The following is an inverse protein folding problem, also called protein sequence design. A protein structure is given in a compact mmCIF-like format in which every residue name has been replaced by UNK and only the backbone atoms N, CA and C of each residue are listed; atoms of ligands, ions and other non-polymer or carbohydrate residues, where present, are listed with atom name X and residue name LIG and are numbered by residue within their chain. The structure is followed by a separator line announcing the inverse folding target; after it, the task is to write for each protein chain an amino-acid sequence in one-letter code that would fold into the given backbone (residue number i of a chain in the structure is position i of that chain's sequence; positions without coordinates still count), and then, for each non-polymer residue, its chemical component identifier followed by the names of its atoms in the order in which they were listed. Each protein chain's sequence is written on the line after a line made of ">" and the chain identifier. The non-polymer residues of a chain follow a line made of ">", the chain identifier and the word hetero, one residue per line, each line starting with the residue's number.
data_IF_838892393799
#
_entry.id   IF_838892393799
#
_cell.length_a   1.000
_cell.length_b   1.000
_cell.length_c   1.000
_cell.angle_alpha   90.00
_cell.angle_beta   90.00
_cell.angle_gamma   90.00
#
_symmetry.space_group_name_H-M   'P 1'
#
loop_
_entity.id
_entity.type
_entity.pdbx_description
1 polymer ?
#
# COMPACT_ATOMS: atom_id res chain seq x y z
N UNK A 1 -9.35 6.48 68.19
CA UNK A 1 -9.64 5.72 67.74
C UNK A 1 -9.39 4.50 66.80
N UNK A 2 -9.61 4.74 65.49
CA UNK A 2 -8.44 4.32 64.42
C UNK A 2 -7.01 4.43 64.08
N UNK A 3 -6.93 5.50 64.33
CA UNK A 3 -5.32 5.70 64.53
C UNK A 3 -4.59 4.77 65.87
N UNK A 4 -5.04 4.73 66.71
CA UNK A 4 -4.70 4.19 67.74
C UNK A 4 -4.14 2.70 67.80
N UNK A 5 -5.07 2.20 67.05
CA UNK A 5 -5.76 0.84 66.65
C UNK A 5 -4.42 0.41 65.74
N UNK A 6 -4.31 1.55 64.83
CA UNK A 6 -3.13 1.30 63.85
C UNK A 6 -1.92 1.36 63.97
N UNK A 7 -1.68 2.31 65.02
CA UNK A 7 -0.44 1.91 66.05
C UNK A 7 -0.34 1.15 66.57
N UNK A 8 -1.05 0.47 67.44
CA UNK A 8 -0.77 -1.35 68.00
C UNK A 8 -0.32 -1.84 67.52
N UNK A 9 -0.99 -2.28 66.30
CA UNK A 9 -0.95 -3.28 64.93
C UNK A 9 0.59 -3.11 64.46
N UNK A 10 1.00 -1.59 63.88
CA UNK A 10 2.37 -1.84 63.65
C UNK A 10 3.75 -1.95 64.99
N UNK A 11 3.01 -1.59 66.28
CA UNK A 11 4.27 -2.07 66.97
C UNK A 11 4.37 -3.44 67.24
N UNK A 12 3.34 -3.88 67.35
CA UNK A 12 3.18 -5.70 67.21
C UNK A 12 4.17 -6.34 66.19
N UNK A 13 4.16 -5.51 65.07
CA UNK A 13 4.26 -6.12 63.98
C UNK A 13 5.71 -6.06 63.61
N UNK A 14 6.29 -5.05 64.25
CA UNK A 14 7.79 -4.85 64.59
C UNK A 14 8.26 -5.36 65.45
N UNK A 15 7.72 -5.73 66.77
CA UNK A 15 8.17 -6.60 67.71
C UNK A 15 8.27 -7.89 67.00
N UNK A 16 7.73 -8.53 65.73
CA UNK A 16 7.79 -9.85 65.33
C UNK A 16 8.78 -10.05 63.95
N UNK A 17 9.52 -8.41 64.17
CA UNK A 17 10.52 -8.48 63.19
C UNK A 17 10.07 -7.85 61.72
N UNK A 18 9.11 -7.43 61.88
CA UNK A 18 8.38 -6.15 60.19
C UNK A 18 8.91 -5.33 60.64
N UNK A 19 9.09 -4.35 59.42
CA UNK A 19 9.41 -3.29 59.88
C UNK A 19 8.55 -2.15 58.59
N UNK A 20 7.16 -2.52 59.29
CA UNK A 20 6.32 -1.63 58.01
C UNK A 20 5.61 -0.21 58.49
N UNK A 21 5.26 0.06 57.48
CA UNK A 21 4.64 1.69 57.85
C UNK A 21 2.88 1.64 57.61
N UNK A 22 2.08 2.78 58.18
CA UNK A 22 0.73 2.63 58.29
C UNK A 22 0.24 2.50 56.58
N UNK A 23 0.98 3.03 55.60
CA UNK A 23 0.58 2.77 54.50
C UNK A 23 1.00 0.83 53.39
N UNK A 24 1.86 0.25 54.33
CA UNK A 24 1.87 -0.91 54.47
C UNK A 24 0.47 -2.00 54.71
N UNK A 25 -0.10 -0.87 55.78
CA UNK A 25 -0.92 -2.04 55.69
C UNK A 25 -2.20 -2.04 54.65
N UNK A 26 -2.35 -1.86 54.03
CA UNK A 26 -3.57 -1.44 52.94
C UNK A 26 -3.25 -2.72 51.99
N UNK A 27 -1.89 -3.22 52.11
CA UNK A 27 -1.55 -4.90 51.55
C UNK A 27 -2.15 -5.86 52.06
N UNK A 28 -2.35 -5.67 53.13
CA UNK A 28 -3.46 -7.20 53.90
C UNK A 28 -4.46 -7.16 53.88
N UNK A 29 -5.40 -5.87 52.33
CA UNK A 29 -6.92 -6.57 52.08
C UNK A 29 -6.63 -7.25 51.63
N UNK A 30 -7.61 -8.04 50.82
CA UNK A 30 -7.66 -9.08 49.52
C UNK A 30 -7.53 -8.23 48.68
N UNK A 31 -6.70 -9.44 47.37
CA UNK A 31 -6.18 -8.73 46.02
C UNK A 31 -7.47 -8.47 45.84
N UNK A 32 -7.62 -6.87 44.43
CA UNK A 32 -8.81 -6.95 43.53
C UNK A 32 -9.13 -8.37 43.39
N UNK A 33 -10.31 -8.44 43.46
CA UNK A 33 -11.08 -9.43 42.52
C UNK A 33 -11.32 -10.06 40.90
N UNK A 34 -10.61 -8.44 39.80
CA UNK A 34 -10.47 -8.32 38.73
C UNK A 34 -9.08 -8.51 38.84
N UNK A 35 -7.77 -8.92 39.31
CA UNK A 35 -6.84 -9.03 38.93
C UNK A 35 -6.00 -9.76 38.19
N UNK A 36 -6.93 -11.13 37.98
CA UNK A 36 -6.96 -11.75 37.18
C UNK A 36 -6.96 -11.30 35.45
N UNK A 37 -8.39 -11.10 35.71
CA UNK A 37 -8.63 -10.20 34.50
C UNK A 37 -8.13 -9.50 33.39
N UNK A 38 -7.40 -8.53 35.09
CA UNK A 38 -6.70 -7.59 34.24
C UNK A 38 -5.63 -7.67 33.36
N UNK A 39 -5.16 -8.65 34.26
CA UNK A 39 -3.61 -9.55 33.37
C UNK A 39 -3.80 -10.13 32.66
N UNK A 40 -4.81 -10.67 32.17
CA UNK A 40 -5.46 -11.47 31.08
C UNK A 40 -5.38 -10.34 29.82
N UNK A 41 -6.11 -8.70 30.15
CA UNK A 41 -6.09 -8.69 29.26
C UNK A 41 -5.55 -7.60 28.81
N UNK A 42 -4.04 -7.28 29.48
CA UNK A 42 -3.15 -6.87 29.41
C UNK A 42 -2.23 -7.39 28.39
N UNK A 43 -2.31 -8.95 28.89
CA UNK A 43 -1.56 -9.81 27.75
C UNK A 43 -2.01 -10.06 26.56
N UNK A 44 -3.41 -9.75 26.04
CA UNK A 44 -4.17 -10.03 24.85
C UNK A 44 -3.95 -8.85 24.53
N UNK A 45 -4.05 -7.80 25.33
CA UNK A 45 -3.78 -5.96 24.42
C UNK A 45 -2.41 -5.98 23.72
N UNK A 46 -1.10 -6.75 24.60
CA UNK A 46 0.08 -6.70 24.35
C UNK A 46 -0.08 -7.76 23.02
N UNK A 47 -0.23 -8.58 23.03
CA UNK A 47 -0.58 -9.62 22.07
C UNK A 47 -0.99 -9.25 20.46
N UNK A 48 -1.92 -8.66 20.49
CA UNK A 48 -3.06 -7.99 19.11
C UNK A 48 -2.31 -6.84 18.98
N UNK A 49 -1.13 -5.57 19.83
CA UNK A 49 -0.35 -4.54 19.21
C UNK A 49 0.83 -5.16 18.56
N UNK A 50 1.33 -5.89 18.75
CA UNK A 50 2.46 -6.82 18.12
C UNK A 50 1.70 -6.94 16.40
N UNK A 51 0.81 -8.49 17.03
CA UNK A 51 0.06 -8.89 16.19
C UNK A 51 -0.64 -8.09 14.70
N UNK A 52 -1.10 -7.40 14.99
CA UNK A 52 -1.69 -6.14 13.66
C UNK A 52 -0.44 -5.49 12.69
N UNK A 53 0.68 -4.93 13.77
CA UNK A 53 1.80 -4.21 12.74
C UNK A 53 1.98 -5.27 11.28
N UNK A 54 2.59 -6.61 12.36
CA UNK A 54 2.63 -7.63 11.56
C UNK A 54 2.17 -7.65 10.33
N UNK A 55 0.69 -8.04 10.59
CA UNK A 55 -0.40 -7.93 9.44
C UNK A 55 -0.07 -6.71 8.66
N UNK A 56 0.10 -5.63 9.14
CA UNK A 56 0.17 -4.53 8.26
C UNK A 56 1.05 -4.08 7.26
N UNK A 57 2.45 -4.99 8.15
CA UNK A 57 3.75 -4.96 6.94
C UNK A 57 3.86 -6.39 6.34
N UNK A 58 3.16 -7.65 6.71
CA UNK A 58 3.55 -8.76 5.99
C UNK A 58 2.57 -8.38 4.64
N UNK A 59 1.10 -8.13 4.85
CA UNK A 59 -0.07 -8.40 4.09
C UNK A 59 0.45 -7.62 2.24
N UNK A 60 1.10 -6.44 2.66
CA UNK A 60 1.43 -5.71 1.66
C UNK A 60 2.46 -6.24 0.65
N UNK A 61 3.45 -6.79 1.77
CA UNK A 61 4.74 -7.25 1.07
C UNK A 61 4.73 -8.70 0.12
N UNK A 62 3.47 -9.15 0.94
CA UNK A 62 2.95 -10.40 -0.12
C UNK A 62 2.07 -9.97 -0.79
N UNK A 63 1.24 -8.94 -1.10
CA UNK A 63 0.69 -8.34 -2.48
C UNK A 63 2.09 -7.85 -3.39
N UNK A 64 3.09 -7.45 -2.76
CA UNK A 64 3.99 -6.76 -3.85
C UNK A 64 4.91 -7.83 -4.46
N UNK A 65 5.11 -8.92 -3.73
CA UNK A 65 5.84 -9.84 -4.09
C UNK A 65 5.28 -10.67 -5.03
N UNK A 66 4.17 -11.47 -4.71
CA UNK A 66 3.31 -12.21 -5.40
C UNK A 66 2.41 -11.62 -6.36
N UNK A 67 2.00 -10.60 -6.23
CA UNK A 67 0.98 -9.93 -7.10
C UNK A 67 2.24 -9.06 -8.71
N UNK A 68 2.00 -7.59 -8.00
CA UNK A 68 2.86 -6.94 -8.27
C UNK A 68 4.22 -7.34 -8.91
N UNK A 69 4.80 -7.76 -8.76
CA UNK A 69 6.05 -7.99 -9.50
C UNK A 69 6.36 -9.31 -10.35
N UNK A 70 5.35 -10.07 -9.41
CA UNK A 70 4.98 -11.32 -9.98
C UNK A 70 4.10 -11.51 -11.81
N UNK A 71 3.27 -10.17 -11.50
CA UNK A 71 3.00 -9.90 -12.86
C UNK A 71 3.43 -8.98 -13.80
N UNK A 72 4.56 -7.93 -12.98
CA UNK A 72 5.35 -7.24 -13.69
C UNK A 72 6.09 -8.16 -14.52
N UNK A 73 6.58 -8.77 -14.31
CA UNK A 73 7.83 -10.35 -14.61
C UNK A 73 7.10 -11.34 -16.12
N UNK A 74 5.93 -11.28 -15.55
CA UNK A 74 5.45 -12.59 -16.51
C UNK A 74 4.47 -11.69 -17.64
N UNK A 75 4.27 -10.54 -17.60
CA UNK A 75 3.31 -10.39 -18.78
C UNK A 75 3.95 -10.01 -19.66
N UNK A 76 5.23 -9.52 -19.88
CA UNK A 76 5.83 -9.40 -21.37
C UNK A 76 5.94 -11.11 -22.08
N UNK A 77 6.26 -12.06 -21.17
CA UNK A 77 6.35 -13.17 -21.62
C UNK A 77 4.37 -13.86 -22.16
N UNK A 78 3.96 -13.48 -21.16
CA UNK A 78 2.45 -13.95 -21.60
C UNK A 78 1.84 -13.32 -22.48
N UNK A 79 2.56 -11.72 -23.30
CA UNK A 79 1.65 -10.93 -24.05
C UNK A 79 2.22 -11.42 -25.37
N UNK A 80 3.59 -12.14 -25.24
CA UNK A 80 4.46 -12.20 -26.49
C UNK A 80 3.73 -13.83 -27.14
N UNK A 81 3.61 -14.55 -25.86
CA UNK A 81 2.73 -16.15 -26.35
C UNK A 81 1.77 -15.81 -26.98
N UNK A 82 0.65 -15.03 -26.03
CA UNK A 82 -1.04 -15.18 -26.64
C UNK A 82 -1.55 -14.00 -27.71
N UNK A 83 -0.05 -13.21 -28.40
CA UNK A 83 -0.19 -12.81 -29.38
C UNK A 83 0.57 -13.38 -30.72
N UNK A 84 1.08 -14.41 -30.33
CA UNK A 84 1.98 -15.20 -31.24
C UNK A 84 3.07 -14.79 -31.87
N UNK A 85 3.95 -13.84 -30.98
CA UNK A 85 4.75 -13.02 -31.70
C UNK A 85 6.18 -14.07 -31.92
N UNK A 86 6.51 -13.79 -33.43
CA UNK A 86 8.07 -14.60 -33.13
C UNK A 86 7.37 -16.02 -33.99
N UNK A 87 6.12 -16.44 -34.05
CA UNK A 87 5.52 -17.70 -35.15
C UNK A 87 5.54 -17.38 -35.96
N UNK A 88 5.26 -18.52 -37.24
CA UNK A 88 5.03 -18.40 -38.38
C UNK A 88 4.60 -17.63 -38.82
N UNK A 89 3.35 -17.57 -38.12
CA UNK A 89 1.86 -16.61 -38.33
C UNK A 89 1.86 -15.46 -37.91
N UNK A 90 3.02 -15.09 -36.87
CA UNK A 90 3.01 -13.77 -36.33
C UNK A 90 2.87 -12.94 -37.37
N UNK A 91 3.57 -12.56 -38.70
CA UNK A 91 3.31 -11.47 -40.20
C UNK A 91 1.45 -11.19 -39.96
N UNK A 92 0.89 -12.17 -40.39
CA UNK A 92 -0.55 -12.29 -40.25
C UNK A 92 -1.43 -11.62 -39.31
N UNK A 93 -1.17 -12.39 -38.27
CA UNK A 93 -1.47 -11.98 -36.75
C UNK A 93 -1.21 -10.42 -36.75
N UNK A 94 0.07 -10.05 -36.85
CA UNK A 94 0.09 -8.73 -36.38
C UNK A 94 -0.44 -7.55 -37.56
N UNK A 95 -0.67 -8.42 -38.65
CA UNK A 95 -1.55 -6.87 -39.88
C UNK A 95 -3.25 -7.10 -39.00
N UNK A 96 -3.97 -8.15 -38.59
CA UNK A 96 -5.19 -8.21 -38.16
C UNK A 96 -4.69 -7.20 -37.30
N UNK A 97 -4.47 -7.12 -36.14
CA UNK A 97 -4.10 -6.63 -34.66
C UNK A 97 -3.67 -4.94 -34.98
N UNK A 98 -2.98 -4.82 -35.97
CA UNK A 98 -2.94 -3.08 -36.21
C UNK A 98 -3.75 -2.76 -37.85
N UNK A 99 -4.74 -3.58 -37.51
CA UNK A 99 -5.80 -2.87 -38.75
C UNK A 99 -6.55 -1.58 -37.45
N UNK A 100 -6.65 -0.04 -38.74
CA UNK A 100 -6.83 0.50 -38.10
C UNK A 100 -8.33 0.57 -38.12
N UNK A 101 -9.02 1.65 -37.27
CA UNK A 101 -10.88 1.78 -37.99
C UNK A 101 -10.51 2.77 -38.86
N UNK A 102 -11.96 2.38 -39.50
CA UNK A 102 -12.32 3.04 -40.66
C UNK A 102 -12.35 4.52 -40.49
N UNK A 103 -12.93 5.00 -39.33
CA UNK A 103 -12.48 6.32 -38.83
C UNK A 103 -11.53 6.50 -38.78
N UNK A 104 -10.78 5.87 -38.50
CA UNK A 104 -9.11 6.44 -38.29
C UNK A 104 -8.50 6.93 -39.35
N UNK A 105 -8.93 5.82 -40.34
CA UNK A 105 -7.88 6.31 -41.73
C UNK A 105 -8.55 7.24 -42.53
N UNK A 106 -9.80 7.31 -42.22
CA UNK A 106 -10.19 8.53 -43.02
C UNK A 106 -10.10 9.53 -42.48
N UNK A 107 -9.90 9.90 -41.26
CA UNK A 107 -9.65 11.36 -40.75
C UNK A 107 -8.13 11.24 -41.47
N UNK A 108 -6.75 10.18 -41.27
CA UNK A 108 -5.55 10.64 -41.79
C UNK A 108 -5.71 10.79 -43.20
N UNK A 109 -6.58 10.42 -43.56
CA UNK A 109 -6.57 10.46 -45.36
C UNK A 109 -6.85 12.09 -45.62
N UNK A 110 -7.78 12.36 -44.63
CA UNK A 110 -8.13 13.89 -44.98
C UNK A 110 -7.13 14.93 -44.25
N UNK A 111 -6.33 14.61 -43.11
CA UNK A 111 -5.06 15.44 -42.86
C UNK A 111 -4.00 15.56 -43.69
N UNK A 112 -3.68 14.17 -44.46
CA UNK A 112 -2.38 14.03 -44.69
C UNK A 112 -2.76 14.74 -46.31
N UNK A 113 -3.94 14.88 -47.01
CA UNK A 113 -4.57 15.16 -48.01
C UNK A 113 -4.60 16.96 -48.16
N UNK A 114 -5.02 17.52 -46.42
CA UNK A 114 -4.82 19.16 -46.23
C UNK A 114 -3.51 19.14 -46.06
N UNK A 115 -2.34 18.54 -45.41
CA UNK A 115 -1.39 19.16 -45.32
C UNK A 115 -0.60 18.73 -46.41
N UNK A 116 -0.36 17.89 -47.32
CA UNK A 116 -0.22 18.24 -49.19
C UNK A 116 -0.79 19.62 -49.54
N UNK A 117 -1.93 19.80 -49.68
CA UNK A 117 -2.45 21.08 -50.34
C UNK A 117 -1.96 22.51 -49.54
N UNK A 118 -1.52 22.25 -48.55
CA UNK A 118 -1.14 24.04 -47.40
C UNK A 118 0.76 23.46 -48.06
N UNK A 119 0.94 22.56 -47.88
CA UNK A 119 2.91 22.95 -47.94
C UNK A 119 3.04 22.91 -49.74
N UNK A 120 1.89 22.86 -50.53
CA UNK A 120 1.95 22.77 -51.90
C UNK A 120 1.61 24.67 -52.13
N UNK A 121 0.44 25.46 -51.50
CA UNK A 121 0.22 26.65 -51.65
C UNK A 121 1.38 27.40 -51.10
N UNK A 122 2.03 26.98 -49.91
CA UNK A 122 3.09 27.36 -49.06
C UNK A 122 4.39 27.58 -50.09
N UNK A 123 4.55 26.48 -50.99
CA UNK A 123 6.03 26.35 -51.69
C UNK A 123 5.44 27.49 -52.96
N UNK A 124 4.10 27.73 -53.12
CA UNK A 124 3.90 28.71 -54.32
C UNK A 124 3.67 29.93 -54.04
N UNK A 125 3.64 30.28 -52.59
CA UNK A 125 3.75 31.73 -51.76
C UNK A 125 4.97 32.01 -51.82
N UNK A 126 5.90 30.98 -51.60
CA UNK A 126 7.34 31.58 -51.23
C UNK A 126 8.09 31.65 -53.07
N UNK A 127 7.94 31.14 -53.90
CA UNK A 127 8.22 31.11 -55.37
C UNK A 127 7.42 32.19 -56.19
N UNK A 128 6.58 32.99 -55.44
CA UNK A 128 5.99 34.08 -55.95
C UNK A 128 6.35 35.15 -55.24
N UNK A 129 6.88 35.38 -54.29
CA UNK A 129 8.23 36.35 -53.37
C UNK A 129 7.34 36.99 -52.30
N UNK A 130 5.99 36.44 -52.11
CA UNK A 130 4.68 36.80 -51.14
C UNK A 130 5.29 36.10 -49.88
N UNK A 131 6.17 35.36 -49.68
CA UNK A 131 6.91 35.12 -47.86
C UNK A 131 7.96 35.43 -48.05
N UNK A 132 8.76 36.84 -48.29
CA UNK A 132 9.86 37.25 -47.17
C UNK A 132 9.36 37.74 -46.25
N UNK A 133 9.79 36.89 -45.06
CA UNK A 133 9.93 37.27 -43.70
C UNK A 133 8.88 36.36 -42.50
N UNK A 134 8.98 35.07 -42.35
CA UNK A 134 8.45 34.18 -41.13
C UNK A 134 9.80 33.63 -40.93
#
# INVERSE_FOLDING_TARGET
>A
SSEDLTQEALVALAKLGYHVTGEDLGKLNPPDEYEMEMRVMAEVRSYFQIAYKRVIDNIPQLIDVHFLRKVARSLQPFLIEKFGLGTMEASERCGKYLTEDVSVVAKRDELLGRQKRLKTVQAQLIAFGLAEDF
#
